data_IF_515363065408
#
_entry.id   IF_515363065408
#
_cell.length_a   1.000
_cell.length_b   1.000
_cell.length_c   1.000
_cell.angle_alpha   90.00
_cell.angle_beta   90.00
_cell.angle_gamma   90.00
#
_symmetry.space_group_name_H-M   'P 1'
#
loop_
_entity.id
_entity.type
_entity.pdbx_description
1 polymer ?
#
# COMPACT_ATOMS: atom_id res chain seq x y z
N UNK A 1 -11.39 6.97 1.98
CA UNK A 1 -10.24 6.55 0.84
C UNK A 1 -8.96 7.66 1.33
N UNK A 2 -8.31 8.05 0.74
CA UNK A 2 -6.94 8.74 0.54
C UNK A 2 -6.02 8.85 -0.38
N UNK A 3 -5.90 9.86 -0.82
CA UNK A 3 -4.88 10.42 -1.74
C UNK A 3 -4.16 11.32 -1.81
N UNK A 4 -2.89 11.74 -1.92
CA UNK A 4 -2.31 13.47 -1.82
C UNK A 4 -2.64 14.10 -2.63
N UNK A 5 -2.72 13.88 -4.03
CA UNK A 5 -3.64 14.02 -5.12
C UNK A 5 -4.89 14.69 -5.36
N UNK A 6 -5.38 15.89 -4.70
CA UNK A 6 -6.43 16.88 -4.71
C UNK A 6 -7.63 16.32 -5.84
N UNK A 7 -6.80 16.52 -6.88
CA UNK A 7 -7.39 15.90 -8.15
C UNK A 7 -7.95 14.52 -8.09
N UNK A 8 -6.93 13.48 -8.01
CA UNK A 8 -7.40 12.46 -7.47
C UNK A 8 -8.33 11.82 -7.05
N UNK A 9 -8.56 12.32 -5.75
CA UNK A 9 -9.80 12.46 -4.82
C UNK A 9 -10.85 12.93 -5.53
N UNK A 10 -10.79 13.96 -6.06
CA UNK A 10 -12.45 14.87 -6.38
C UNK A 10 -12.56 13.70 -7.72
N UNK A 11 -11.76 13.05 -8.57
CA UNK A 11 -12.06 12.16 -9.73
C UNK A 11 -12.22 11.45 -9.33
N UNK A 12 -12.22 10.32 -8.38
CA UNK A 12 -12.56 9.39 -7.27
C UNK A 12 -13.62 9.57 -6.75
N UNK A 13 -13.88 10.52 -6.06
CA UNK A 13 -15.48 10.78 -5.39
C UNK A 13 -16.62 10.78 -6.80
N UNK A 14 -16.12 11.48 -7.94
CA UNK A 14 -16.98 11.76 -9.41
C UNK A 14 -17.31 10.39 -10.06
N UNK A 15 -16.55 9.23 -9.85
CA UNK A 15 -16.69 8.22 -10.64
C UNK A 15 -17.53 7.20 -9.47
N UNK A 16 -16.68 7.26 -8.31
CA UNK A 16 -17.42 6.15 -7.20
C UNK A 16 -18.70 7.14 -6.27
N UNK A 17 -19.53 6.88 -6.78
CA UNK A 17 -20.83 7.60 -6.14
C UNK A 17 -21.70 6.80 -4.78
N UNK A 18 -20.36 5.79 -4.32
CA UNK A 18 -20.80 5.04 -3.01
C UNK A 18 -21.52 5.50 -2.27
N UNK A 19 -22.21 5.95 -1.25
CA UNK A 19 -22.63 6.98 -0.48
C UNK A 19 -22.09 6.55 1.03
N UNK A 20 -21.13 5.35 1.36
CA UNK A 20 -20.46 5.52 2.24
C UNK A 20 -18.58 5.31 2.12
N UNK A 21 -18.31 6.02 1.02
CA UNK A 21 -16.67 6.28 0.63
C UNK A 21 -16.40 7.69 1.28
N UNK A 22 -15.60 8.03 2.01
CA UNK A 22 -15.27 9.02 2.45
C UNK A 22 -14.12 9.36 1.68
N UNK A 23 -13.93 10.52 0.97
CA UNK A 23 -12.55 10.72 0.36
C UNK A 23 -11.91 11.97 0.67
N UNK A 24 -10.43 11.98 1.37
CA UNK A 24 -9.97 12.97 1.64
C UNK A 24 -8.59 13.21 0.79
N UNK A 25 -7.91 14.20 0.70
CA UNK A 25 -6.71 14.33 0.18
C UNK A 25 -5.97 14.53 1.41
N UNK A 26 -5.13 13.94 1.92
CA UNK A 26 -3.71 13.48 2.85
C UNK A 26 -3.15 12.78 2.45
N UNK A 27 -1.69 13.48 3.25
CA UNK A 27 -0.48 13.10 2.66
C UNK A 27 -0.38 11.85 3.78
N UNK A 28 0.40 10.66 3.47
CA UNK A 28 0.90 9.19 3.79
C UNK A 28 1.76 9.05 4.90
N UNK A 29 2.74 10.89 4.63
CA UNK A 29 3.99 11.18 5.84
C UNK A 29 3.58 12.03 6.69
N UNK A 30 2.20 12.42 6.94
CA UNK A 30 1.85 13.07 7.95
C UNK A 30 -0.01 12.92 8.34
N UNK A 31 -0.27 11.85 8.54
CA UNK A 31 -1.81 11.36 8.59
C UNK A 31 -1.72 11.92 9.90
N UNK A 32 -3.31 12.34 10.23
CA UNK A 32 -4.29 12.49 11.78
C UNK A 32 -3.95 11.57 12.31
N UNK A 33 -3.56 11.85 13.75
CA UNK A 33 -3.03 11.23 14.86
C UNK A 33 -4.09 9.87 14.93
N UNK A 34 -5.16 10.96 15.33
CA UNK A 34 -6.79 9.83 15.08
C UNK A 34 -7.07 9.27 14.25
N UNK A 35 -5.99 8.90 13.47
CA UNK A 35 -6.08 7.98 12.35
C UNK A 35 -5.34 5.92 12.61
N UNK A 36 -4.63 6.50 13.98
CA UNK A 36 -3.60 5.52 14.25
C UNK A 36 -4.88 5.05 15.19
N UNK A 37 -4.69 2.87 14.90
CA UNK A 37 -5.60 2.23 15.64
C UNK A 37 -6.36 2.03 15.31
N UNK A 38 -7.02 2.60 14.37
CA UNK A 38 -8.70 3.15 14.06
C UNK A 38 -9.45 2.24 12.74
N UNK A 39 -8.50 1.76 12.05
CA UNK A 39 -8.96 0.58 10.53
C UNK A 39 -9.18 -0.84 11.35
N UNK A 40 -10.42 -1.12 10.58
CA UNK A 40 -10.29 -2.58 10.59
C UNK A 40 -9.85 -3.20 9.46
N UNK A 41 -9.29 -1.89 8.51
CA UNK A 41 -8.51 -2.71 7.11
C UNK A 41 -8.00 -1.55 6.75
N UNK A 42 -6.69 -1.52 6.38
CA UNK A 42 -5.63 -0.98 5.77
C UNK A 42 -5.34 -1.76 4.46
N UNK A 43 -5.93 -0.69 3.26
CA UNK A 43 -5.46 -1.46 1.89
C UNK A 43 -4.77 -0.45 1.34
N UNK A 44 -3.66 -0.82 1.04
CA UNK A 44 -2.70 0.06 0.25
C UNK A 44 -2.28 -0.79 -0.78
N UNK A 45 -2.62 -0.55 -2.37
CA UNK A 45 -2.60 -0.57 -3.76
C UNK A 45 -1.78 -0.08 -4.50
N UNK A 46 -0.85 -0.39 -4.25
CA UNK A 46 0.62 0.33 -5.67
C UNK A 46 1.08 1.42 -5.28
N UNK A 47 0.47 2.20 -4.06
CA UNK A 47 1.47 3.65 -3.47
C UNK A 47 2.72 3.37 -3.33
N UNK A 48 3.47 2.07 -2.43
CA UNK A 48 4.54 2.76 -2.18
C UNK A 48 5.77 2.24 -3.50
N UNK A 49 4.97 1.92 -4.44
CA UNK A 49 5.78 1.67 -5.48
C UNK A 49 6.11 2.56 -6.42
N UNK A 50 5.60 3.66 -5.68
CA UNK A 50 4.86 5.02 -6.85
C UNK A 50 5.72 6.14 -6.11
N UNK A 51 6.31 5.84 -4.60
CA UNK A 51 6.94 7.01 -3.79
C UNK A 51 8.24 6.96 -4.14
N UNK A 52 9.07 7.81 -3.82
CA UNK A 52 10.72 7.36 -4.29
C UNK A 52 11.70 6.54 -3.07
N UNK A 53 12.43 6.03 -3.64
CA UNK A 53 12.84 5.01 -2.70
C UNK A 53 13.33 5.45 -0.94
N UNK A 54 14.15 7.58 -1.77
CA UNK A 54 14.40 7.67 -0.83
C UNK A 54 13.57 8.16 0.60
N UNK A 55 12.25 8.35 0.15
CA UNK A 55 11.00 8.79 1.34
C UNK A 55 10.48 7.55 1.43
N UNK A 56 10.27 6.36 0.57
CA UNK A 56 9.27 5.46 0.77
C UNK A 56 9.34 4.52 2.04
N UNK A 57 10.51 4.35 2.97
CA UNK A 57 10.81 3.46 4.15
C UNK A 57 9.65 4.65 5.19
N UNK A 58 10.10 5.56 5.31
CA UNK A 58 9.18 6.25 6.29
C UNK A 58 7.98 6.14 5.82
N UNK A 59 7.15 6.23 4.37
CA UNK A 59 5.81 6.20 4.27
C UNK A 59 5.19 4.97 4.98
N UNK A 60 6.28 4.09 4.39
CA UNK A 60 5.87 2.32 4.68
C UNK A 60 5.74 2.24 5.90
N UNK A 61 6.50 2.70 6.78
CA UNK A 61 6.23 2.78 8.32
C UNK A 61 5.21 2.87 8.76
N UNK A 62 4.51 4.06 8.05
CA UNK A 62 3.15 4.60 8.71
C UNK A 62 1.84 3.88 8.54
N UNK A 63 2.06 2.80 7.48
CA UNK A 63 0.68 1.87 7.13
C UNK A 63 0.43 0.70 8.47
N UNK A 64 1.25 0.32 9.53
CA UNK A 64 1.13 -0.81 10.11
C UNK A 64 0.30 0.16 11.50
N UNK A 65 0.38 1.20 11.81
CA UNK A 65 -0.04 1.96 12.90
C UNK A 65 -1.37 2.01 12.55
N UNK A 66 -1.79 2.22 11.63
CA UNK A 66 -3.03 2.31 11.18
C UNK A 66 -4.42 1.38 11.77
N UNK A 67 -3.68 0.57 11.70
CA UNK A 67 -4.77 -0.90 11.82
C UNK A 67 -5.06 -1.31 13.49
N UNK A 68 -6.16 -1.05 13.78
CA UNK A 68 -6.86 -1.40 14.52
C UNK A 68 -6.93 -2.65 15.34
N UNK A 69 -6.89 -2.89 16.55
CA UNK A 69 -6.71 -4.08 17.72
C UNK A 69 -8.12 -5.28 16.87
N UNK A 70 -7.30 -6.56 16.34
CA UNK A 70 -7.48 -7.92 15.09
C UNK A 70 -8.30 -7.04 14.01
N UNK A 71 -7.45 -5.89 13.27
CA UNK A 71 -7.85 -5.47 12.30
C UNK A 71 -6.20 -6.55 11.18
N UNK A 72 -6.81 -5.49 10.01
CA UNK A 72 -5.27 -6.12 9.34
C UNK A 72 -5.00 -5.32 7.90
N UNK A 73 -3.98 -5.41 7.68
CA UNK A 73 -3.13 -4.74 6.33
C UNK A 73 -2.95 -5.51 5.78
N UNK A 74 -3.18 -5.17 4.46
CA UNK A 74 -2.94 -5.37 2.90
C UNK A 74 -2.57 -4.52 2.24
N UNK A 75 -1.37 -5.47 1.23
CA UNK A 75 -0.26 -4.68 0.64
C UNK A 75 -0.61 -5.24 -0.67
N UNK A 76 -0.86 -4.64 -1.99
CA UNK A 76 -0.49 -5.21 -3.76
C UNK A 76 0.24 -4.15 -4.09
N UNK A 77 1.10 -5.01 -4.75
CA UNK A 77 1.82 -3.87 -5.80
C UNK A 77 3.04 -5.13 -6.46
N UNK A 78 3.87 -4.40 -7.33
CA UNK A 78 4.56 -5.28 -8.43
C UNK A 78 6.06 -5.37 -6.93
N UNK A 79 6.29 -6.61 -7.62
CA UNK A 79 7.63 -7.13 -7.39
C UNK A 79 8.60 -7.29 -7.95
N UNK A 80 9.67 -6.83 -7.46
CA UNK A 80 11.39 -7.60 -8.10
C UNK A 80 11.65 -8.73 -7.27
N UNK A 81 11.69 -9.59 -8.21
CA UNK A 81 12.32 -11.31 -8.35
C UNK A 81 14.04 -10.96 -8.81
N UNK A 82 14.19 -10.21 -9.65
CA UNK A 82 15.88 -10.24 -10.09
C UNK A 82 16.43 -9.53 -9.47
N UNK A 83 16.34 -8.58 -8.43
CA UNK A 83 17.25 -7.71 -7.69
C UNK A 83 18.01 -6.74 -8.41
N UNK A 84 17.59 -6.58 -9.74
CA UNK A 84 18.12 -5.52 -10.52
C UNK A 84 17.64 -3.85 -10.32
N UNK A 85 18.40 -3.19 -10.47
CA UNK A 85 18.03 -1.84 -9.80
C UNK A 85 16.88 -1.59 -11.48
N UNK A 86 16.00 -0.80 -11.25
CA UNK A 86 14.63 -0.63 -12.12
C UNK A 86 14.54 0.89 -11.93
N UNK A 87 14.50 1.37 -13.34
CA UNK A 87 14.25 2.37 -13.20
C UNK A 87 12.38 3.19 -13.04
N UNK A 88 11.90 3.87 -12.47
CA UNK A 88 10.94 4.07 -12.69
C UNK A 88 10.46 5.39 -12.37
N UNK A 89 9.21 5.81 -12.02
CA UNK A 89 7.75 4.97 -11.36
C UNK A 89 7.08 3.96 -12.61
N UNK A 90 6.55 2.71 -12.09
CA UNK A 90 6.47 2.11 -10.48
C UNK A 90 8.38 1.83 -10.31
N UNK A 91 8.62 1.69 -8.97
CA UNK A 91 9.67 0.73 -8.87
C UNK A 91 9.21 -0.45 -7.66
N UNK A 92 8.94 -1.35 -8.55
CA UNK A 92 8.64 -2.65 -8.24
C UNK A 92 9.87 -3.21 -6.70
N UNK A 93 8.91 -3.42 -5.63
CA UNK A 93 9.47 -3.43 -4.33
C UNK A 93 10.18 -4.87 -4.21
N UNK A 94 11.36 -5.20 -3.39
CA UNK A 94 12.18 -6.05 -2.78
C UNK A 94 10.96 -6.77 -1.89
N UNK A 95 11.32 -8.12 -1.71
CA UNK A 95 10.71 -8.77 -1.14
C UNK A 95 10.57 -8.32 0.90
N UNK A 96 12.12 -8.67 0.61
CA UNK A 96 12.76 -8.03 1.89
C UNK A 96 11.95 -6.77 2.32
N UNK A 97 11.67 -5.27 1.88
CA UNK A 97 11.28 -4.55 1.80
C UNK A 97 9.79 -4.87 2.32
N UNK A 98 8.85 -5.31 1.47
CA UNK A 98 7.82 -5.70 1.33
C UNK A 98 7.45 -6.63 3.15
N UNK A 99 7.96 -7.50 3.65
CA UNK A 99 7.90 -7.65 4.65
C UNK A 99 8.38 -7.13 5.72
N UNK A 100 8.78 -5.92 5.71
CA UNK A 100 9.33 -4.58 6.79
C UNK A 100 7.77 -4.26 6.75
N UNK A 101 7.29 -4.02 5.86
CA UNK A 101 5.62 -2.41 6.17
C UNK A 101 5.07 -3.07 6.81
N UNK A 102 4.74 -4.68 7.45
CA UNK A 102 4.13 -5.14 8.40
C UNK A 102 4.34 -5.67 9.47
N UNK A 103 6.13 -5.54 9.79
CA UNK A 103 7.02 -6.12 10.76
C UNK A 103 6.48 -6.23 12.18
N UNK A 104 5.37 -5.29 12.80
CA UNK A 104 4.85 -4.81 13.58
C UNK A 104 3.55 -5.82 14.32
N UNK A 105 3.13 -6.34 13.06
CA UNK A 105 1.86 -6.93 12.75
C UNK A 105 2.46 -8.43 12.60
N UNK A 106 1.52 -10.00 12.86
CA UNK A 106 1.79 -10.89 12.63
C UNK A 106 0.84 -11.14 10.74
N UNK A 107 2.32 -11.57 10.11
CA UNK A 107 2.21 -11.97 8.60
C UNK A 107 1.30 -13.05 8.63
N UNK A 108 0.38 -13.00 7.90
CA UNK A 108 -1.06 -14.14 7.57
C UNK A 108 -0.59 -14.38 6.10
N UNK A 109 -0.44 -13.98 5.14
CA UNK A 109 -0.52 -14.43 3.60
C UNK A 109 0.78 -13.60 2.74
N UNK A 110 1.10 -14.57 2.12
CA UNK A 110 2.80 -13.53 1.41
C UNK A 110 1.79 -14.49 -0.51
N UNK A 111 1.64 -13.79 -1.14
CA UNK A 111 1.29 -14.24 -2.60
C UNK A 111 2.16 -14.04 -3.72
N UNK A 112 2.52 -14.76 -4.53
CA UNK A 112 3.06 -13.52 -6.00
C UNK A 112 2.80 -14.74 -7.00
N UNK A 113 1.46 -13.04 -8.03
CA UNK A 113 1.28 -14.30 -8.79
C UNK A 113 1.42 -13.48 -10.52
N UNK A 114 1.71 -13.68 -11.28
CA UNK A 114 2.00 -13.05 -12.57
C UNK A 114 0.52 -12.91 -13.66
N UNK A 115 0.07 -12.29 -14.40
CA UNK A 115 -1.35 -12.60 -15.15
C UNK A 115 -1.00 -12.68 -16.68
N UNK A 116 -1.55 -13.59 -16.92
CA UNK A 116 -1.41 -14.45 -17.91
C UNK A 116 -1.02 -13.63 -19.36
N UNK A 117 -1.42 -12.09 -19.58
CA UNK A 117 -1.23 -11.54 -20.73
C UNK A 117 -0.53 -10.35 -19.98
N UNK A 118 0.48 -10.14 -19.53
CA UNK A 118 1.47 -8.96 -18.98
C UNK A 118 2.37 -9.63 -20.01
N UNK A 119 2.60 -8.13 -20.83
CA UNK A 119 4.04 -8.34 -21.66
C UNK A 119 4.63 -6.93 -21.42
N UNK A 120 6.17 -6.57 -20.79
CA UNK A 120 6.82 -7.75 -20.42
C UNK A 120 6.21 -8.33 -19.00
N UNK A 121 6.98 -9.69 -18.62
CA UNK A 121 6.54 -10.54 -17.08
C UNK A 121 6.24 -9.68 -16.38
N UNK A 122 5.40 -9.14 -15.17
CA UNK A 122 4.88 -8.47 -14.35
C UNK A 122 4.41 -9.72 -12.92
N UNK A 123 5.37 -9.24 -11.88
CA UNK A 123 5.43 -10.08 -10.57
C UNK A 123 4.25 -9.06 -10.30
N UNK A 124 3.65 -9.61 -9.28
CA UNK A 124 2.69 -8.90 -8.42
C UNK A 124 2.97 -9.59 -7.15
N UNK A 125 2.60 -8.79 -6.32
CA UNK A 125 2.48 -9.70 -4.59
C UNK A 125 1.55 -8.94 -4.23
N UNK A 126 0.41 -10.01 -3.70
CA UNK A 126 -0.42 -9.58 -2.29
C UNK A 126 0.75 -10.08 -0.97
N UNK A 127 0.36 -9.15 -0.21
CA UNK A 127 1.40 -9.57 1.44
C UNK A 127 0.22 -8.78 2.04
N UNK A 128 -0.28 -9.98 3.61
CA UNK A 128 -1.52 -9.17 4.33
C UNK A 128 -0.82 -9.68 5.98
N UNK A 129 -1.63 -8.52 6.84
CA UNK A 129 -0.74 -8.97 8.13
C UNK A 129 -2.31 -9.12 8.80
N UNK A 130 -2.34 -9.45 10.05
CA UNK A 130 -3.50 -9.07 10.86
C UNK A 130 -2.99 -8.62 12.58
N UNK A 131 -3.68 -7.40 12.89
CA UNK A 131 -2.81 -7.26 14.72
C UNK A 131 -3.89 -8.03 15.37
N UNK A 132 -3.14 -8.52 16.32
CA UNK A 132 -3.55 -9.45 17.67
C UNK A 132 -4.66 -8.19 18.04
#
# INVERSE_FOLDING_TARGET
>A
AFDLSSTAVEWASHIHQEPNIEWKAEDLLNLPEEWKGAWDLVLEVHILQAIPPEIRQVAAAKLAPLVAPNGNLVCIGRINLTGEKLDGPPWPLERQFIEQVGSQLNQTEFLIQNRPNDEPEVNRYLAAWSSD
#
